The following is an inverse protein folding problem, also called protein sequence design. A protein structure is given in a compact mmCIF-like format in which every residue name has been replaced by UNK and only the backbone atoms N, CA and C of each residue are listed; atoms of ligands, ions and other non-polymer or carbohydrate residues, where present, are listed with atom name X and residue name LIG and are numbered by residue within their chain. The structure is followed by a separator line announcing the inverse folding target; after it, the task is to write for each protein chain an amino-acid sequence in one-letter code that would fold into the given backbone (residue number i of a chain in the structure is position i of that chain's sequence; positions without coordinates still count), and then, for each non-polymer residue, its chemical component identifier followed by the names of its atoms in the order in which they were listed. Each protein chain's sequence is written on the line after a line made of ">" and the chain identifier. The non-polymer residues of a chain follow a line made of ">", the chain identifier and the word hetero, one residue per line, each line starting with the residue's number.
data_IF_430624103838
#
_entry.id   IF_430624103838
#
_cell.length_a   1.000
_cell.length_b   1.000
_cell.length_c   1.000
_cell.angle_alpha   90.00
_cell.angle_beta   90.00
_cell.angle_gamma   90.00
#
_symmetry.space_group_name_H-M   'P 1'
#
loop_
_entity.id
_entity.type
_entity.pdbx_description
1 polymer ?
#
# COMPACT_ATOMS: atom_id res chain seq x y z
N UNK A 1 -32.92 -68.19 -18.56
CA UNK A 1 -32.10 -66.90 -17.73
C UNK A 1 -32.78 -65.64 -19.25
N UNK A 2 -33.67 -64.69 -19.34
CA UNK A 2 -33.03 -64.19 -20.05
C UNK A 2 -32.39 -62.70 -19.89
N UNK A 3 -31.63 -62.92 -21.20
CA UNK A 3 -29.98 -62.47 -21.61
C UNK A 3 -30.68 -60.07 -20.75
N UNK A 4 -29.72 -59.66 -20.44
CA UNK A 4 -29.84 -58.78 -19.84
C UNK A 4 -30.36 -57.60 -21.00
N UNK A 5 -29.62 -57.83 -22.23
CA UNK A 5 -29.86 -56.81 -23.57
C UNK A 5 -31.20 -57.13 -24.56
N UNK A 6 -32.09 -58.46 -23.97
CA UNK A 6 -33.31 -58.72 -24.12
C UNK A 6 -34.10 -58.16 -23.34
N UNK A 7 -34.41 -57.98 -22.45
CA UNK A 7 -34.73 -57.05 -21.21
C UNK A 7 -34.84 -55.95 -21.64
N UNK A 8 -33.22 -55.30 -21.93
CA UNK A 8 -33.63 -53.95 -22.62
C UNK A 8 -33.88 -53.34 -23.04
N UNK A 9 -34.12 -54.09 -24.44
CA UNK A 9 -34.86 -54.04 -26.10
C UNK A 9 -36.39 -53.89 -25.58
N UNK A 10 -37.35 -54.60 -24.69
CA UNK A 10 -38.36 -55.10 -24.12
C UNK A 10 -38.82 -53.78 -23.53
N UNK A 11 -37.91 -52.71 -22.97
CA UNK A 11 -38.23 -51.61 -21.67
C UNK A 11 -38.09 -50.79 -22.83
N UNK A 12 -37.08 -50.29 -23.71
CA UNK A 12 -37.20 -48.73 -24.96
C UNK A 12 -38.04 -49.20 -25.90
N UNK A 13 -38.69 -50.30 -26.03
CA UNK A 13 -40.32 -50.49 -26.63
C UNK A 13 -41.16 -49.97 -26.01
N UNK A 14 -41.14 -49.94 -24.69
CA UNK A 14 -42.80 -49.81 -24.00
C UNK A 14 -42.39 -48.11 -23.42
N UNK A 15 -41.53 -47.75 -23.52
CA UNK A 15 -41.47 -46.31 -22.92
C UNK A 15 -40.21 -45.76 -24.23
N UNK A 16 -41.33 -45.39 -25.31
CA UNK A 16 -39.93 -44.28 -26.60
C UNK A 16 -39.28 -43.25 -26.15
N UNK A 17 -40.09 -42.66 -24.92
CA UNK A 17 -38.91 -41.24 -24.60
C UNK A 17 -37.90 -41.75 -23.64
N UNK A 18 -37.75 -42.90 -22.77
CA UNK A 18 -36.60 -43.61 -22.16
C UNK A 18 -35.68 -43.62 -23.15
N UNK A 19 -35.82 -44.47 -24.19
CA UNK A 19 -34.98 -44.80 -25.49
C UNK A 19 -34.53 -43.58 -26.32
N UNK A 20 -35.37 -42.53 -26.83
CA UNK A 20 -34.88 -41.40 -26.95
C UNK A 20 -33.49 -40.34 -26.30
N UNK A 21 -33.96 -40.35 -24.92
CA UNK A 21 -33.22 -40.03 -23.63
C UNK A 21 -31.44 -40.95 -23.30
N UNK A 22 -31.67 -41.99 -23.87
CA UNK A 22 -30.67 -43.19 -23.48
C UNK A 22 -29.93 -42.63 -25.07
N UNK A 23 -30.37 -42.81 -26.29
CA UNK A 23 -29.83 -42.32 -27.05
C UNK A 23 -29.29 -40.86 -27.36
N UNK A 24 -29.75 -40.51 -26.85
CA UNK A 24 -29.56 -38.38 -26.74
C UNK A 24 -28.18 -38.77 -26.02
N UNK A 25 -28.37 -39.35 -24.56
CA UNK A 25 -27.61 -39.34 -23.57
C UNK A 25 -25.97 -40.03 -24.14
N UNK A 26 -25.98 -41.32 -25.16
CA UNK A 26 -24.76 -41.61 -25.86
C UNK A 26 -24.35 -40.58 -26.80
N UNK A 27 -24.98 -40.13 -27.71
CA UNK A 27 -24.64 -38.84 -28.63
C UNK A 27 -24.26 -37.72 -27.98
N UNK A 28 -24.27 -37.36 -26.70
CA UNK A 28 -23.97 -36.28 -25.38
C UNK A 28 -22.02 -36.94 -25.07
N UNK A 29 -21.79 -37.94 -25.13
CA UNK A 29 -20.28 -38.71 -24.69
C UNK A 29 -19.38 -38.62 -25.68
N UNK A 30 -20.09 -38.33 -27.08
CA UNK A 30 -18.88 -38.96 -28.24
C UNK A 30 -18.55 -37.78 -28.99
N UNK A 31 -19.06 -36.45 -28.54
CA UNK A 31 -18.35 -35.20 -29.36
C UNK A 31 -18.41 -33.72 -27.83
N UNK A 32 -17.16 -34.08 -27.48
CA UNK A 32 -15.95 -32.86 -26.90
C UNK A 32 -15.13 -32.58 -27.64
N UNK A 33 -15.35 -31.62 -28.92
CA UNK A 33 -14.76 -30.85 -29.51
C UNK A 33 -14.50 -30.34 -28.61
N UNK A 34 -13.37 -29.92 -28.60
CA UNK A 34 -12.44 -28.32 -27.59
C UNK A 34 -11.74 -27.71 -28.43
N UNK A 35 -13.01 -26.58 -29.10
CA UNK A 35 -12.96 -25.41 -29.57
C UNK A 35 -11.65 -24.50 -29.00
N UNK A 36 -10.51 -24.52 -28.41
CA UNK A 36 -9.71 -23.61 -27.73
C UNK A 36 -8.96 -24.69 -27.56
N UNK A 37 -7.30 -24.57 -27.61
CA UNK A 37 -5.89 -25.37 -27.52
C UNK A 37 -5.97 -25.41 -25.55
N UNK A 38 -6.46 -24.28 -25.41
CA UNK A 38 -6.17 -23.68 -23.42
C UNK A 38 -7.22 -23.01 -23.44
N UNK A 39 -7.62 -24.22 -22.46
CA UNK A 39 -9.03 -23.57 -21.53
C UNK A 39 -8.30 -23.02 -19.71
N UNK A 40 -8.87 -22.13 -19.21
CA UNK A 40 -8.26 -21.33 -18.27
C UNK A 40 -9.43 -21.37 -17.34
N UNK A 41 -9.30 -22.75 -16.35
CA UNK A 41 -9.74 -22.53 -15.25
C UNK A 41 -9.74 -22.22 -13.43
N UNK A 42 -8.34 -20.88 -13.79
CA UNK A 42 -8.54 -19.74 -12.73
C UNK A 42 -10.25 -19.24 -12.79
N UNK A 43 -11.05 -19.08 -11.61
CA UNK A 43 -12.10 -18.01 -11.84
C UNK A 43 -11.60 -16.62 -11.70
N UNK A 44 -11.88 -15.99 -12.57
CA UNK A 44 -11.44 -14.47 -12.72
C UNK A 44 -12.40 -13.50 -11.51
N UNK A 45 -11.20 -12.67 -10.97
CA UNK A 45 -11.81 -12.00 -9.50
C UNK A 45 -11.90 -10.28 -10.42
N UNK A 46 -12.33 -9.95 -10.86
CA UNK A 46 -12.77 -8.24 -11.45
C UNK A 46 -12.89 -7.21 -10.27
N UNK A 47 -12.55 -7.76 -9.25
CA UNK A 47 -12.47 -6.83 -7.75
C UNK A 47 -10.69 -6.82 -7.35
N UNK A 48 -10.35 -8.14 -6.78
CA UNK A 48 -9.21 -8.25 -7.02
C UNK A 48 -7.92 -8.72 -7.98
N UNK A 49 -8.24 -8.73 -9.14
CA UNK A 49 -7.37 -8.70 -10.78
C UNK A 49 -7.61 -7.37 -11.28
N UNK A 50 -6.67 -6.71 -10.85
CA UNK A 50 -6.74 -5.26 -11.88
C UNK A 50 -6.63 -5.27 -13.52
N UNK A 51 -6.18 -6.49 -13.88
CA UNK A 51 -5.93 -6.90 -15.33
C UNK A 51 -7.18 -7.85 -15.74
N UNK A 52 -7.99 -8.37 -14.77
CA UNK A 52 -9.39 -9.10 -15.17
C UNK A 52 -8.76 -11.09 -15.57
N UNK A 53 -7.89 -11.09 -15.05
CA UNK A 53 -7.11 -12.33 -15.30
C UNK A 53 -6.77 -13.30 -14.62
N UNK A 54 -6.75 -12.99 -13.48
CA UNK A 54 -6.73 -14.20 -12.66
C UNK A 54 -7.88 -14.14 -11.24
N UNK A 55 -7.80 -14.75 -10.14
CA UNK A 55 -8.45 -14.81 -8.97
C UNK A 55 -8.43 -13.99 -8.12
N UNK A 56 -7.13 -13.06 -8.57
CA UNK A 56 -6.44 -12.11 -7.78
C UNK A 56 -5.19 -13.00 -6.70
N UNK A 57 -4.85 -14.30 -6.79
CA UNK A 57 -3.29 -14.61 -6.46
C UNK A 57 -2.06 -14.49 -7.39
N UNK A 58 -2.37 -13.64 -8.07
CA UNK A 58 -1.10 -13.48 -9.22
C UNK A 58 -1.24 -14.78 -9.84
N UNK A 59 -1.57 -15.83 -10.15
CA UNK A 59 -1.36 -17.11 -10.94
C UNK A 59 -2.50 -17.30 -11.81
N UNK A 60 -2.94 -17.98 -13.19
CA UNK A 60 -3.56 -18.59 -13.61
C UNK A 60 -3.36 -20.16 -14.51
N UNK A 61 -4.53 -20.48 -13.71
CA UNK A 61 -4.55 -21.97 -13.98
C UNK A 61 -4.88 -22.14 -15.40
N UNK A 62 -4.45 -23.28 -16.35
CA UNK A 62 -4.93 -23.47 -17.65
C UNK A 62 -4.35 -24.82 -17.89
N UNK A 63 -5.32 -25.13 -18.95
CA UNK A 63 -5.13 -26.72 -19.23
C UNK A 63 -5.01 -26.75 -21.07
N UNK A 64 -3.57 -27.22 -21.12
CA UNK A 64 -3.92 -27.50 -22.40
C UNK A 64 -4.35 -28.65 -23.30
N UNK A 65 -5.54 -28.48 -23.80
CA UNK A 65 -5.95 -29.68 -24.40
C UNK A 65 -5.10 -30.95 -25.51
N UNK A 66 -4.19 -30.31 -25.87
CA UNK A 66 -3.24 -31.22 -26.69
C UNK A 66 -2.80 -32.19 -26.22
N UNK A 67 -1.85 -31.24 -24.84
CA UNK A 67 -0.87 -32.20 -24.41
C UNK A 67 -1.44 -33.02 -23.38
N UNK A 68 -2.81 -32.57 -22.92
CA UNK A 68 -3.53 -33.01 -21.60
C UNK A 68 -2.95 -32.76 -20.56
N UNK A 69 -2.25 -31.81 -20.36
CA UNK A 69 -1.54 -31.00 -19.21
C UNK A 69 -2.14 -29.71 -18.44
N UNK A 70 -1.72 -29.91 -17.44
CA UNK A 70 -1.98 -28.65 -16.60
C UNK A 70 -0.76 -27.53 -16.27
N UNK A 71 -0.89 -26.80 -16.00
CA UNK A 71 0.32 -25.69 -15.71
C UNK A 71 -0.31 -24.20 -14.99
N UNK A 72 0.20 -23.73 -14.31
CA UNK A 72 0.21 -22.15 -13.66
C UNK A 72 1.11 -21.44 -14.38
N UNK A 73 0.53 -20.46 -14.56
CA UNK A 73 1.16 -19.57 -15.26
C UNK A 73 0.38 -17.85 -14.78
N UNK A 74 2.45 -16.93 -14.85
CA UNK A 74 1.88 -15.86 -13.57
C UNK A 74 0.86 -14.64 -14.45
N UNK A 75 0.00 -13.96 -13.27
CA UNK A 75 -0.55 -12.93 -14.04
C UNK A 75 -0.08 -11.99 -13.95
N UNK A 76 0.02 -10.61 -14.52
CA UNK A 76 0.77 -9.78 -14.16
C UNK A 76 -0.08 -8.65 -13.12
N UNK A 77 -0.69 -9.38 -12.37
CA UNK A 77 -0.64 -8.43 -11.18
C UNK A 77 0.06 -8.86 -9.90
N UNK A 78 0.50 -10.25 -10.06
CA UNK A 78 1.85 -10.68 -9.62
C UNK A 78 2.81 -9.49 -9.19
N UNK A 79 3.55 -8.79 -10.50
CA UNK A 79 4.13 -8.01 -10.39
C UNK A 79 4.31 -6.60 -9.59
N UNK A 80 2.35 -6.28 -9.87
CA UNK A 80 2.01 -5.18 -9.12
C UNK A 80 2.01 -5.30 -7.67
N UNK A 81 1.61 -6.54 -7.28
CA UNK A 81 1.24 -6.65 -5.87
C UNK A 81 2.90 -6.96 -5.38
N UNK A 82 4.17 -7.76 -6.23
CA UNK A 82 5.11 -7.73 -5.61
C UNK A 82 6.01 -6.24 -5.76
N UNK A 83 5.45 -4.93 -6.17
CA UNK A 83 6.08 -3.92 -6.85
C UNK A 83 5.23 -3.09 -5.52
N UNK A 84 3.76 -3.60 -5.25
CA UNK A 84 3.50 -2.67 -3.92
C UNK A 84 4.02 -2.94 -2.83
N UNK A 85 4.38 -4.20 -2.74
CA UNK A 85 5.46 -5.04 -1.42
C UNK A 85 6.75 -3.97 -1.18
N UNK A 86 7.35 -3.93 -2.52
CA UNK A 86 8.41 -3.30 -2.56
C UNK A 86 8.39 -2.06 -1.93
N UNK A 87 7.44 -1.21 -2.27
CA UNK A 87 7.09 0.08 -2.23
C UNK A 87 6.70 0.58 -0.35
N UNK A 88 6.44 -0.93 0.31
CA UNK A 88 6.35 -0.60 1.39
C UNK A 88 7.52 -1.37 2.36
N UNK A 89 8.31 -1.82 1.56
CA UNK A 89 9.68 -2.26 2.24
C UNK A 89 10.74 -1.73 2.21
N UNK A 90 10.89 -0.61 0.81
CA UNK A 90 12.28 -0.31 0.08
C UNK A 90 12.20 1.24 0.24
N UNK A 91 10.88 2.06 1.47
CA UNK A 91 11.24 3.21 1.31
C UNK A 91 11.42 3.51 2.99
N UNK A 92 10.63 2.83 3.91
CA UNK A 92 10.61 3.30 5.57
C UNK A 92 12.12 2.76 5.89
N UNK A 93 13.03 3.74 6.41
CA UNK A 93 14.07 3.30 6.89
C UNK A 93 14.08 2.00 7.76
N UNK A 94 15.07 1.26 8.26
CA UNK A 94 15.07 0.10 9.03
C UNK A 94 14.91 0.68 10.46
N UNK A 95 15.45 1.41 10.82
CA UNK A 95 15.44 2.19 12.36
C UNK A 95 13.61 1.75 12.63
N UNK A 96 12.48 2.19 11.91
CA UNK A 96 11.86 2.05 11.72
C UNK A 96 10.42 0.50 11.67
N UNK A 97 11.51 -0.22 11.22
CA UNK A 97 10.50 -1.34 10.99
C UNK A 97 9.78 -2.09 11.84
N UNK A 98 9.93 -2.17 12.78
CA UNK A 98 9.34 -2.28 14.28
C UNK A 98 8.34 -1.39 14.84
N UNK A 99 8.95 -0.44 14.12
CA UNK A 99 8.16 0.80 15.36
C UNK A 99 6.09 0.80 15.09
N UNK A 100 5.87 0.79 16.56
CA UNK A 100 4.41 0.44 16.80
C UNK A 100 4.28 1.54 17.22
N UNK A 101 2.61 2.04 17.34
CA UNK A 101 2.23 2.84 18.54
C UNK A 101 2.33 2.73 19.73
N UNK A 102 2.57 1.56 20.35
CA UNK A 102 2.52 1.18 21.53
C UNK A 102 4.12 1.32 21.85
N UNK A 103 4.97 0.70 21.10
CA UNK A 103 6.45 0.88 21.12
C UNK A 103 6.73 2.69 21.42
N UNK A 104 5.70 3.76 20.69
CA UNK A 104 6.43 5.08 21.68
C UNK A 104 6.50 5.58 22.31
N UNK A 105 7.26 4.91 23.09
CA UNK A 105 7.53 5.73 24.85
C UNK A 105 7.79 6.83 24.94
N UNK A 106 6.74 7.67 25.76
CA UNK A 106 6.48 9.12 26.00
C UNK A 106 6.94 9.00 27.54
N UNK A 107 8.02 8.18 28.16
CA UNK A 107 9.28 8.67 28.99
C UNK A 107 10.40 8.96 28.71
N UNK A 108 10.68 8.71 27.79
CA UNK A 108 11.95 9.42 27.17
C UNK A 108 11.84 10.72 26.90
N UNK A 109 10.52 11.43 26.97
CA UNK A 109 10.80 12.93 26.81
C UNK A 109 11.43 13.53 28.20
N UNK A 110 12.26 14.65 28.96
CA UNK A 110 12.01 14.63 30.28
C UNK A 110 10.99 15.76 31.16
N UNK A 111 11.08 16.72 29.95
CA UNK A 111 9.90 17.91 30.32
C UNK A 111 8.76 17.69 30.63
N UNK A 112 8.14 17.96 31.68
CA UNK A 112 6.37 17.62 31.83
C UNK A 112 5.72 17.76 30.55
N UNK A 113 5.22 19.04 29.97
CA UNK A 113 5.07 19.60 28.97
C UNK A 113 5.69 19.02 27.58
N UNK A 114 6.79 18.31 27.21
CA UNK A 114 7.12 17.49 26.14
C UNK A 114 6.46 16.00 26.47
N UNK A 115 6.06 15.58 27.96
CA UNK A 115 5.59 14.19 27.66
C UNK A 115 4.25 14.07 27.45
N UNK A 116 3.49 15.77 28.06
CA UNK A 116 2.54 15.71 27.36
C UNK A 116 1.59 16.00 26.46
N UNK A 117 2.74 16.98 25.71
CA UNK A 117 2.60 16.67 23.94
C UNK A 117 2.65 15.52 22.90
N UNK A 118 3.83 14.83 23.42
CA UNK A 118 4.00 12.89 22.89
C UNK A 118 3.13 12.67 23.37
N UNK A 119 2.36 12.34 24.58
CA UNK A 119 1.08 11.67 24.71
C UNK A 119 -0.48 11.91 23.80
N UNK A 120 -0.28 13.50 23.89
CA UNK A 120 -1.68 14.01 22.89
C UNK A 120 -1.12 13.48 21.37
N UNK A 121 0.48 13.23 20.99
CA UNK A 121 0.45 13.03 19.65
C UNK A 121 0.14 12.05 19.28
N UNK A 122 0.50 10.91 20.65
CA UNK A 122 0.22 9.47 20.74
C UNK A 122 -1.51 9.06 20.40
N UNK A 123 -2.21 9.59 21.42
CA UNK A 123 -3.26 9.84 21.45
C UNK A 123 -3.87 9.91 20.26
N UNK A 124 -3.32 11.08 19.08
CA UNK A 124 -4.14 11.50 17.76
C UNK A 124 -3.38 10.65 17.08
N UNK A 125 -2.60 10.24 17.18
CA UNK A 125 -2.13 8.66 16.20
C UNK A 125 -2.84 7.78 16.26
N UNK A 126 -3.47 7.24 17.30
CA UNK A 126 -3.96 5.88 17.32
C UNK A 126 -5.82 5.79 17.23
N UNK A 127 -5.93 7.44 17.50
CA UNK A 127 -7.29 8.19 17.01
C UNK A 127 -7.34 7.93 15.70
N UNK A 128 -6.47 8.26 14.61
CA UNK A 128 -6.56 8.44 13.65
C UNK A 128 -6.33 7.34 12.76
N UNK A 129 -5.40 6.39 13.01
CA UNK A 129 -5.52 4.77 13.14
C UNK A 129 -7.28 4.14 13.07
N UNK A 130 -7.83 4.35 14.30
CA UNK A 130 -9.22 3.72 14.79
C UNK A 130 -10.05 4.44 13.80
N UNK A 131 -10.03 5.54 13.21
CA UNK A 131 -10.92 6.37 12.59
C UNK A 131 -10.31 6.89 11.36
N UNK A 132 -9.71 5.52 10.77
CA UNK A 132 -8.80 5.84 9.15
C UNK A 132 -10.04 5.73 8.05
N UNK A 133 -10.74 5.23 7.40
CA UNK A 133 -11.87 4.74 6.62
C UNK A 133 -12.39 6.28 7.20
N UNK A 134 -12.99 6.75 7.83
CA UNK A 134 -13.72 8.16 7.75
C UNK A 134 -12.56 9.29 7.59
N UNK A 135 -11.31 9.26 7.47
CA UNK A 135 -9.98 10.42 7.99
C UNK A 135 -9.85 9.48 6.12
N UNK A 136 -9.85 8.92 5.47
CA UNK A 136 -9.56 8.73 3.99
C UNK A 136 -11.04 9.30 2.93
N UNK A 137 -12.31 9.38 3.33
CA UNK A 137 -13.26 9.48 3.03
C UNK A 137 -13.00 11.10 2.50
N UNK A 138 -12.76 11.74 4.15
CA UNK A 138 -12.66 13.21 4.21
C UNK A 138 -11.64 13.86 3.57
N UNK A 139 -10.50 12.58 3.16
CA UNK A 139 -8.96 13.19 2.65
C UNK A 139 -7.97 13.72 3.11
N UNK A 140 -8.40 13.41 4.47
CA UNK A 140 -7.66 14.37 5.77
C UNK A 140 -6.33 13.26 6.18
N UNK A 141 -5.24 14.33 5.98
CA UNK A 141 -4.24 13.57 7.01
C UNK A 141 -3.55 14.48 8.16
N UNK A 142 -2.45 14.06 8.40
CA UNK A 142 -1.99 14.68 9.73
C UNK A 142 -0.52 15.52 9.59
N UNK A 143 -0.18 16.38 10.16
CA UNK A 143 1.07 17.10 9.53
C UNK A 143 1.82 17.62 11.31
N UNK A 144 2.48 16.18 10.97
CA UNK A 144 3.50 16.36 12.21
C UNK A 144 4.84 17.38 12.45
N UNK A 145 4.66 18.43 13.25
CA UNK A 145 5.66 19.14 13.40
C UNK A 145 6.69 19.60 14.60
N UNK A 146 7.47 19.94 14.72
CA UNK A 146 8.72 20.35 15.86
C UNK A 146 9.84 21.14 15.22
N UNK A 147 10.29 22.45 15.90
CA UNK A 147 11.09 23.10 15.37
C UNK A 147 12.40 22.00 15.50
N UNK A 148 12.57 21.22 16.33
CA UNK A 148 13.60 20.26 16.53
C UNK A 148 13.66 19.32 16.01
N UNK A 149 14.27 18.54 15.46
CA UNK A 149 15.34 17.43 14.99
C UNK A 149 15.01 16.44 16.13
N UNK A 150 14.76 15.11 15.54
CA UNK A 150 14.89 13.96 16.26
C UNK A 150 13.51 13.78 17.52
N UNK A 151 12.41 14.83 17.24
CA UNK A 151 11.41 14.84 18.54
C UNK A 151 10.45 12.99 18.26
N UNK A 152 10.80 12.48 17.40
CA UNK A 152 9.62 11.71 16.63
C UNK A 152 8.65 11.54 16.11
N UNK A 153 9.00 12.57 14.98
CA UNK A 153 7.65 12.96 14.21
C UNK A 153 7.50 11.86 13.35
N UNK A 154 9.17 11.69 12.61
CA UNK A 154 9.25 10.42 11.68
C UNK A 154 8.32 8.87 11.96
N UNK A 155 9.05 8.69 13.57
CA UNK A 155 9.03 7.17 14.08
C UNK A 155 7.53 7.51 14.16
N UNK A 156 6.60 8.40 14.66
CA UNK A 156 5.04 8.25 15.26
C UNK A 156 4.92 8.30 13.76
N UNK A 157 4.96 9.12 12.53
CA UNK A 157 4.47 8.63 11.07
C UNK A 157 4.54 7.18 10.78
N UNK A 158 5.42 6.71 10.98
CA UNK A 158 5.59 4.92 10.29
C UNK A 158 4.73 3.88 11.23
N UNK A 159 4.69 4.71 12.74
CA UNK A 159 3.95 3.58 13.32
C UNK A 159 2.60 3.48 13.23
N UNK A 160 2.04 4.95 12.71
CA UNK A 160 0.63 4.76 11.80
C UNK A 160 0.49 4.05 10.87
N UNK A 161 1.73 4.44 9.78
CA UNK A 161 1.64 3.12 8.85
C UNK A 161 1.28 1.98 9.05
N UNK A 162 2.33 1.40 9.92
CA UNK A 162 2.35 0.15 10.04
C UNK A 162 1.23 -0.56 10.77
N UNK A 163 0.23 0.57 11.78
CA UNK A 163 -1.45 0.32 12.29
C UNK A 163 -1.62 0.34 11.36
N UNK A 164 -2.22 1.04 10.11
CA UNK A 164 -3.14 1.45 9.13
C UNK A 164 -3.04 -0.39 8.20
N UNK A 165 -1.99 -0.48 7.55
CA UNK A 165 -1.32 -1.81 6.80
C UNK A 165 -1.78 -2.69 7.89
N UNK A 166 -1.51 -2.64 8.87
CA UNK A 166 -2.06 -4.43 9.80
C UNK A 166 -3.74 -4.26 10.08
N UNK A 167 -4.13 -3.12 10.09
CA UNK A 167 -6.07 -3.08 10.45
C UNK A 167 -6.35 -3.33 9.18
N UNK A 168 -6.35 -2.08 8.33
CA UNK A 168 -7.05 -2.27 6.94
C UNK A 168 -6.39 -3.20 5.97
N UNK A 169 -5.25 -3.50 6.13
CA UNK A 169 -4.80 -4.14 4.80
C UNK A 169 -5.00 -5.90 5.11
N UNK A 170 -6.32 -6.26 4.49
CA UNK A 170 -7.12 -7.35 4.64
C UNK A 170 -7.06 -8.07 3.20
N UNK A 171 -6.53 -9.27 3.99
CA UNK A 171 -6.67 -10.54 2.65
C UNK A 171 -7.75 -10.55 1.49
N UNK A 172 -8.95 -10.10 2.40
CA UNK A 172 -9.77 -10.12 1.53
C UNK A 172 -10.89 -9.44 0.54
N UNK A 173 -9.77 -7.82 0.78
CA UNK A 173 -10.47 -6.71 0.22
C UNK A 173 -9.13 -6.33 -0.58
N UNK A 174 -9.41 -5.28 -1.23
CA UNK A 174 -8.15 -4.61 -2.37
C UNK A 174 -7.40 -4.14 -1.57
N UNK A 175 -6.01 -4.16 -1.88
CA UNK A 175 -4.71 -4.32 -0.97
C UNK A 175 -4.78 -2.33 -0.35
N UNK A 176 -4.41 -1.96 0.58
CA UNK A 176 -4.18 -0.56 0.40
C UNK A 176 -2.40 0.01 -0.20
N UNK A 177 -2.86 1.03 -1.07
CA UNK A 177 -1.69 1.71 -1.69
C UNK A 177 -1.30 2.48 -0.70
N UNK A 178 -0.07 1.91 -0.06
CA UNK A 178 0.43 3.14 0.83
C UNK A 178 1.95 3.25 0.45
N UNK A 179 2.36 4.39 0.82
CA UNK A 179 3.56 5.05 0.15
C UNK A 179 4.33 5.53 1.17
N UNK A 180 5.60 4.95 1.46
CA UNK A 180 6.58 6.39 2.57
C UNK A 180 7.50 7.24 1.65
N UNK A 181 7.67 8.28 1.77
CA UNK A 181 9.38 8.79 1.28
C UNK A 181 9.71 9.90 2.27
N UNK A 182 10.80 9.84 2.24
CA UNK A 182 11.72 11.53 2.50
C UNK A 182 11.12 11.81 1.30
N UNK A 183 10.95 13.55 1.69
CA UNK A 183 11.10 14.86 0.45
C UNK A 183 12.17 15.03 -0.18
N UNK A 184 13.34 14.32 -0.10
CA UNK A 184 14.29 14.35 -0.83
C UNK A 184 14.78 13.29 -1.83
N UNK A 185 14.13 12.26 -0.93
CA UNK A 185 14.38 10.57 -1.61
C UNK A 185 13.65 10.96 -3.06
N UNK A 186 11.92 11.06 -2.72
CA UNK A 186 11.26 11.36 -3.60
C UNK A 186 11.64 12.36 -4.83
N UNK A 187 12.11 13.82 -4.83
CA UNK A 187 12.63 14.77 -4.97
C UNK A 187 13.88 13.60 -6.52
N UNK A 188 15.00 13.18 -5.26
CA UNK A 188 16.33 12.72 -6.21
C UNK A 188 15.66 11.37 -7.19
N UNK A 189 14.63 11.16 -6.79
CA UNK A 189 13.98 9.49 -7.67
C UNK A 189 13.44 10.02 -9.03
N UNK A 190 12.84 11.00 -8.92
CA UNK A 190 12.16 12.02 -9.73
C UNK A 190 12.87 12.64 -10.78
N UNK A 191 14.20 13.23 -10.35
CA UNK A 191 14.91 13.57 -10.69
C UNK A 191 15.84 12.84 -11.27
N UNK A 192 16.58 11.55 -11.00
CA UNK A 192 17.10 10.37 -11.78
C UNK A 192 16.12 9.37 -13.04
N UNK A 193 15.26 10.03 -12.88
CA UNK A 193 14.32 9.76 -14.71
C UNK A 193 14.29 10.29 -15.06
N UNK A 194 15.18 11.65 -15.31
CA UNK A 194 15.24 12.68 -16.36
C UNK A 194 16.66 12.05 -17.17
N UNK A 195 17.30 11.13 -16.77
CA UNK A 195 18.71 10.59 -17.17
C UNK A 195 18.28 9.50 -18.18
N UNK A 196 18.85 10.00 -19.90
CA UNK A 196 18.48 8.71 -20.64
C UNK A 196 18.64 7.06 -20.85
N UNK A 197 18.67 6.54 -19.67
CA UNK A 197 18.82 5.33 -19.23
C UNK A 197 17.97 5.24 -18.52
N UNK A 198 17.06 5.54 -18.35
CA UNK A 198 16.13 4.61 -16.93
C UNK A 198 14.77 4.66 -17.55
N UNK A 199 14.63 2.84 -17.25
CA UNK A 199 13.36 2.55 -17.47
C UNK A 199 12.69 2.64 -16.73
N UNK A 200 12.37 3.53 -15.97
CA UNK A 200 11.15 4.23 -15.43
C UNK A 200 10.70 5.43 -15.90
N UNK A 201 9.74 6.14 -16.15
CA UNK A 201 9.41 7.45 -16.24
C UNK A 201 9.12 8.25 -14.95
N UNK A 202 9.45 9.71 -15.40
CA UNK A 202 9.22 10.40 -13.66
C UNK A 202 7.68 10.24 -13.44
N UNK A 203 6.78 10.61 -14.73
CA UNK A 203 5.16 10.18 -14.36
C UNK A 203 4.31 8.64 -13.31
N UNK A 204 5.86 7.39 -13.95
CA UNK A 204 5.53 6.65 -12.88
C UNK A 204 5.42 6.37 -11.82
N UNK A 205 6.71 7.27 -11.22
CA UNK A 205 7.05 7.58 -9.45
C UNK A 205 5.80 8.66 -9.07
N UNK A 206 5.76 9.68 -9.81
CA UNK A 206 4.64 10.77 -9.15
C UNK A 206 3.09 10.16 -9.28
N UNK A 207 2.62 9.19 -10.28
CA UNK A 207 1.36 9.15 -10.46
C UNK A 207 0.84 7.65 -9.44
N UNK A 208 2.08 6.87 -8.88
CA UNK A 208 1.99 6.25 -7.60
C UNK A 208 1.86 6.96 -6.72
N UNK A 209 2.79 8.20 -5.95
CA UNK A 209 2.27 9.09 -4.78
C UNK A 209 1.76 9.59 -5.26
N UNK A 210 0.88 9.98 -6.37
CA UNK A 210 -0.41 11.09 -6.58
C UNK A 210 -2.01 9.72 -6.21
N UNK A 211 -1.77 8.13 -6.46
CA UNK A 211 -2.92 7.51 -6.58
C UNK A 211 -2.98 6.64 -5.35
N UNK A 212 -1.90 6.59 -4.80
CA UNK A 212 -1.62 5.81 -3.35
C UNK A 212 -2.90 6.40 -2.37
N UNK A 213 -3.32 5.60 -1.75
CA UNK A 213 -4.84 5.64 -0.79
C UNK A 213 -4.14 6.16 0.62
N UNK A 214 -2.97 5.84 0.83
CA UNK A 214 -1.78 6.82 1.77
C UNK A 214 -0.70 7.17 1.37
N UNK A 215 -0.22 8.32 1.82
CA UNK A 215 1.26 9.01 1.84
C UNK A 215 1.99 9.39 2.77
N UNK A 216 3.15 8.76 3.24
CA UNK A 216 3.74 9.98 4.19
C UNK A 216 5.05 10.39 3.10
N UNK A 217 4.86 11.47 3.64
CA UNK A 217 5.85 12.80 3.20
C UNK A 217 6.99 13.20 4.22
N UNK A 218 7.53 12.24 4.80
CA UNK A 218 8.67 12.63 6.18
C UNK A 218 9.62 13.92 5.19
N UNK A 219 10.01 14.94 6.48
CA UNK A 219 10.98 15.93 6.67
C UNK A 219 10.51 16.69 5.24
N UNK A 220 9.32 17.31 4.96
CA UNK A 220 9.26 18.62 4.09
C UNK A 220 9.92 19.47 4.75
N UNK A 221 10.46 20.26 3.81
CA UNK A 221 11.32 21.29 4.09
C UNK A 221 12.59 21.73 4.55
N UNK A 222 13.46 20.55 4.79
CA UNK A 222 14.41 19.97 4.89
C UNK A 222 15.04 20.43 3.40
N UNK A 223 15.06 20.09 2.54
CA UNK A 223 16.01 19.80 0.72
C UNK A 223 15.88 21.62 0.70
N UNK A 224 16.60 21.31 -0.34
CA UNK A 224 17.07 22.98 -0.92
C UNK A 224 15.65 23.17 -2.43
N UNK A 225 14.85 24.09 -1.77
CA UNK A 225 13.42 23.86 -2.50
C UNK A 225 13.61 24.94 -3.59
N UNK A 226 13.89 23.96 -5.08
CA UNK A 226 14.07 24.76 -6.22
C UNK A 226 12.89 25.03 -7.14
N UNK A 227 11.94 25.88 -7.91
CA UNK A 227 11.31 25.91 -8.71
C UNK A 227 10.66 24.17 -9.10
N UNK A 228 11.41 23.27 -9.24
CA UNK A 228 11.11 22.42 -10.00
C UNK A 228 10.86 21.57 -8.55
N UNK A 229 11.16 21.55 -7.55
CA UNK A 229 10.67 21.13 -6.00
C UNK A 229 9.43 21.62 -5.53
N UNK A 230 9.30 22.70 -5.35
CA UNK A 230 8.10 23.04 -5.38
C UNK A 230 7.08 22.82 -6.28
N UNK A 231 7.07 23.32 -7.98
CA UNK A 231 6.09 22.59 -8.97
C UNK A 231 5.94 21.00 -8.52
N UNK A 232 6.39 20.30 -8.19
CA UNK A 232 6.54 19.06 -8.16
C UNK A 232 5.88 18.96 -7.21
N UNK A 233 5.92 18.96 -5.49
CA UNK A 233 5.21 19.17 -4.47
C UNK A 233 3.60 19.43 -4.91
N UNK A 234 3.82 20.58 -5.69
CA UNK A 234 2.61 21.58 -5.59
C UNK A 234 1.62 20.54 -6.65
N UNK A 235 2.28 19.78 -7.70
CA UNK A 235 1.10 18.85 -8.41
C UNK A 235 0.88 17.51 -7.27
N UNK A 236 1.90 17.17 -6.65
CA UNK A 236 1.13 16.14 -5.93
C UNK A 236 0.41 16.41 -5.12
N UNK A 237 0.63 17.13 -3.87
CA UNK A 237 -0.79 17.45 -3.31
C UNK A 237 -2.05 18.53 -3.47
N UNK A 238 -2.13 19.00 -4.95
CA UNK A 238 -3.34 19.35 -5.89
C UNK A 238 -4.15 17.89 -6.57
N UNK A 239 -3.49 17.12 -7.03
CA UNK A 239 -3.92 16.05 -6.94
C UNK A 239 -4.61 15.39 -5.67
N UNK A 240 -3.42 15.07 -5.18
CA UNK A 240 -3.94 14.19 -3.72
C UNK A 240 -5.21 15.44 -3.09
N UNK A 241 -5.58 16.29 -2.95
CA UNK A 241 -6.22 17.68 -2.18
C UNK A 241 -7.27 17.20 -2.98
N UNK A 242 -7.78 17.35 -4.20
CA UNK A 242 -8.55 16.94 -5.34
C UNK A 242 -9.06 15.84 -5.26
N UNK A 243 -8.81 14.48 -5.27
CA UNK A 243 -9.09 13.06 -4.94
C UNK A 243 -9.55 12.81 -3.93
N UNK A 244 -9.37 13.65 -3.02
CA UNK A 244 -9.48 13.39 -0.71
C UNK A 244 -8.74 12.31 -0.58
N UNK A 245 -7.01 11.98 -1.10
CA UNK A 245 -6.08 11.08 -0.90
C UNK A 245 -5.29 11.94 0.33
N UNK A 246 -5.70 11.10 1.28
CA UNK A 246 -4.80 11.35 3.00
C UNK A 246 -3.42 11.43 2.71
N UNK A 247 -2.84 12.21 3.27
CA UNK A 247 -1.31 12.64 3.37
C UNK A 247 -0.99 12.91 4.32
N UNK A 248 0.31 11.90 5.26
CA UNK A 248 0.58 12.23 6.50
C UNK A 248 2.03 12.92 5.99
N UNK A 249 2.21 14.18 6.86
CA UNK A 249 3.44 15.06 6.33
C UNK A 249 4.31 15.18 7.59
N UNK A 250 5.84 14.95 7.83
CA UNK A 250 6.08 15.33 8.94
C UNK A 250 7.15 16.77 8.52
N UNK A 251 7.47 17.44 9.28
CA UNK A 251 8.13 18.74 9.00
C UNK A 251 9.21 19.68 10.44
N UNK A 252 10.27 20.41 10.05
CA UNK A 252 10.66 20.98 11.46
C UNK A 252 9.90 22.45 11.46
N UNK A 253 9.25 23.07 10.43
CA UNK A 253 8.73 23.90 10.25
C UNK A 253 7.00 23.82 10.74
N UNK A 254 6.14 24.76 11.16
CA UNK A 254 5.23 25.13 11.12
C UNK A 254 4.62 25.40 9.57
N UNK A 255 3.63 25.64 9.92
CA UNK A 255 2.50 25.47 8.29
C UNK A 255 2.56 26.60 7.66
N UNK A 256 2.62 27.90 8.53
CA UNK A 256 2.82 29.40 8.12
C UNK A 256 4.41 29.75 7.84
N UNK A 257 4.92 28.72 8.34
CA UNK A 257 6.64 28.49 8.28
C UNK A 257 7.06 27.93 6.84
N UNK A 258 6.17 27.09 5.92
CA UNK A 258 6.32 27.03 5.39
C UNK A 258 6.83 27.56 3.82
N UNK A 259 6.03 28.63 3.87
CA UNK A 259 5.78 29.89 2.82
C UNK A 259 7.30 30.56 2.61
N UNK A 260 8.24 30.51 4.37
CA UNK A 260 9.51 31.02 4.32
C UNK A 260 10.34 30.12 2.86
N UNK A 261 10.32 28.91 2.85
CA UNK A 261 10.81 27.87 1.85
C UNK A 261 9.94 27.82 0.43
N UNK A 262 8.66 27.93 0.54
CA UNK A 262 7.62 27.70 -0.64
C UNK A 262 7.29 29.22 -0.93
N UNK A 263 7.92 29.71 -1.87
CA UNK A 263 7.41 31.18 -1.61
C UNK A 263 6.03 31.54 -2.41
N UNK A 264 5.48 30.87 -2.99
CA UNK A 264 4.46 30.44 -3.40
C UNK A 264 3.19 30.19 -3.06
N UNK A 265 3.34 30.06 -1.69
CA UNK A 265 2.06 29.90 -1.05
C UNK A 265 1.33 29.00 -1.03
N UNK A 266 1.67 27.67 -2.18
CA UNK A 266 0.41 27.24 -2.48
C UNK A 266 1.07 25.71 -1.48
N UNK A 267 2.01 25.48 -1.29
CA UNK A 267 1.83 24.29 -0.36
C UNK A 267 1.64 24.38 0.80
N UNK A 268 1.99 25.39 1.84
CA UNK A 268 1.33 25.72 3.08
C UNK A 268 -0.57 25.62 2.85
N UNK A 269 -1.21 26.37 2.17
CA UNK A 269 -2.51 26.64 1.39
C UNK A 269 -3.59 24.86 1.56
N UNK A 270 -2.64 24.25 0.66
CA UNK A 270 -2.83 22.44 0.25
C UNK A 270 -2.96 21.66 2.04
N UNK A 271 -2.18 22.12 2.87
CA UNK A 271 -1.42 21.38 3.82
C UNK A 271 -2.02 21.86 5.09
N UNK A 272 -2.61 23.24 4.94
CA UNK A 272 -3.90 23.12 5.90
C UNK A 272 -5.10 22.53 5.71
N UNK A 273 -5.38 23.03 4.39
CA UNK A 273 -6.35 22.44 3.97
C UNK A 273 -6.91 20.55 4.07
N UNK A 274 -5.42 19.79 3.94
CA UNK A 274 -5.90 18.31 3.93
C UNK A 274 -5.00 17.77 5.08
N UNK A 275 -4.56 18.56 6.03
CA UNK A 275 -4.10 17.94 7.33
C UNK A 275 -3.94 18.41 8.47
N UNK A 276 -4.11 17.66 9.24
CA UNK A 276 -4.65 18.44 11.28
C UNK A 276 -3.55 18.52 11.61
N UNK A 277 -3.20 19.52 12.06
CA UNK A 277 -1.37 20.28 12.81
C UNK A 277 -1.49 19.05 14.19
N UNK A 278 -0.11 18.83 14.27
CA UNK A 278 -0.19 17.78 15.65
C UNK A 278 1.37 18.39 16.01
N UNK A 279 1.27 18.85 16.90
CA UNK A 279 2.44 19.68 17.18
C UNK A 279 3.04 18.48 18.15
N UNK A 280 4.26 18.41 17.64
CA UNK A 280 5.15 17.44 18.69
C UNK A 280 6.27 18.29 19.74
N UNK A 281 6.64 17.11 20.65
CA UNK A 281 7.79 18.10 21.65
C UNK A 281 8.65 19.10 20.99
N UNK A 282 9.59 19.69 21.12
CA UNK A 282 10.98 20.27 21.16
C UNK A 282 12.05 19.72 21.73
N UNK A 283 11.95 18.31 21.70
CA UNK A 283 13.20 17.37 22.36
C UNK A 283 14.15 16.72 21.63
N UNK A 284 15.48 16.69 21.88
CA UNK A 284 16.07 15.76 20.78
C UNK A 284 16.21 14.69 21.54
N UNK A 285 15.15 13.98 21.72
CA UNK A 285 14.81 12.52 21.97
C UNK A 285 15.97 11.24 21.07
N UNK A 286 16.52 11.45 20.21
CA UNK A 286 17.54 10.56 19.14
C UNK A 286 18.38 10.43 19.89
N UNK A 287 19.16 11.72 19.83
CA UNK A 287 20.51 11.60 20.77
C UNK A 287 20.30 10.71 22.18
N UNK A 288 19.46 10.53 23.25
CA UNK A 288 19.22 10.15 24.59
C UNK A 288 19.31 8.61 23.82
N UNK A 289 18.17 8.26 23.35
CA UNK A 289 17.84 6.96 22.73
C UNK A 289 19.31 6.44 22.15
N UNK A 290 20.18 6.77 21.50
CA UNK A 290 21.69 6.64 21.06
C UNK A 290 22.39 6.80 21.64
N UNK A 291 22.63 7.55 22.93
CA UNK A 291 23.46 7.35 24.36
C UNK A 291 23.43 6.31 24.90
N UNK A 292 22.07 5.73 25.71
CA UNK A 292 21.78 4.28 26.20
C UNK A 292 21.88 3.47 25.51
N UNK A 293 21.66 3.53 23.85
CA UNK A 293 22.16 1.88 23.24
C UNK A 293 23.69 2.17 23.06
N UNK A 294 24.25 2.96 22.93
CA UNK A 294 25.96 2.90 23.11
C UNK A 294 26.15 2.55 24.68
N UNK A 295 25.87 2.89 25.81
CA UNK A 295 26.00 2.21 26.96
C UNK A 295 25.53 1.26 26.86
N UNK A 296 24.43 0.58 27.07
CA UNK A 296 24.37 -0.95 26.96
C UNK A 296 25.07 -1.67 25.84
N UNK A 297 25.35 -1.67 24.32
CA UNK A 297 26.84 -1.55 23.75
C UNK A 297 28.08 -2.15 23.96
N UNK A 298 28.44 -0.54 24.87
CA UNK A 298 29.60 -0.73 25.68
C UNK A 298 29.41 -1.83 26.54
N UNK A 299 28.59 -2.10 27.20
CA UNK A 299 28.82 -3.21 28.33
C UNK A 299 29.38 -4.87 27.53
N UNK A 300 28.24 -5.21 26.10
CA UNK A 300 28.76 -6.33 25.75
C UNK A 300 29.79 -6.27 24.84
N UNK A 301 30.83 -5.20 24.53
CA UNK A 301 31.90 -4.87 23.83
C UNK A 301 32.89 -5.12 24.47
N UNK A 302 32.85 -5.10 25.88
CA UNK A 302 33.65 -4.91 27.30
C UNK A 302 33.94 -6.68 27.54
N UNK A 303 33.12 -7.49 27.51
CA UNK A 303 32.82 -8.46 27.54
C UNK A 303 33.30 -10.01 26.80
#
# INVERSE_FOLDING_TARGET
>A
MQSMGDTLKSLEKANPALAKRLRDSKKLQEEKVYPVRYETLTVISEEHCMYGKCDGSGLIWIIDHEENKEFMKECPCKEVKKLSNRLMSARLPEEFKDASLNSFDINVYEKPESKERAANAKRVAKNYVLKFEKMRELGKGLYFFSEEKGSGKTRLAASILHAITKVYDKKEEKPLKIIYSSTADLIGEIKSTFDSESKVKSTDIMDAVKTADLVVLDDIGVENVTKFVEETFTRILDYRLQYKKPTIITSNLSIEDLDTIYKSGRISSRVEKMAFPVIMPNEKIRKKIAQKENEELLLELYE
#
